data_IF_658526662894
#
_entry.id   IF_658526662894
#
_cell.length_a   1.000
_cell.length_b   1.000
_cell.length_c   1.000
_cell.angle_alpha   90.00
_cell.angle_beta   90.00
_cell.angle_gamma   90.00
#
_symmetry.space_group_name_H-M   'P 1'
#
loop_
_entity.id
_entity.type
_entity.pdbx_description
1 polymer ?
#
# COMPACT_ATOMS: atom_id res chain seq x y z
N UNK A 1 -28.44 -7.47 -8.26
CA UNK A 1 -27.54 -7.01 -7.36
C UNK A 1 -27.59 -5.18 -7.84
N UNK A 2 -27.03 -4.27 -6.75
CA UNK A 2 -26.90 -3.25 -6.58
C UNK A 2 -25.80 -2.53 -8.18
N UNK A 3 -25.83 -1.86 -9.10
CA UNK A 3 -25.00 -1.82 -9.86
C UNK A 3 -23.68 -1.51 -9.78
N UNK A 4 -23.75 -0.62 -8.55
CA UNK A 4 -22.57 -0.25 -8.47
C UNK A 4 -21.56 -0.57 -7.28
N UNK A 5 -21.88 -1.66 -7.12
CA UNK A 5 -21.14 -2.31 -6.12
C UNK A 5 -20.03 -2.18 -5.86
N UNK A 6 -19.33 -2.90 -6.76
CA UNK A 6 -17.62 -2.43 -7.34
C UNK A 6 -17.15 -1.02 -7.19
N UNK A 7 -17.80 0.16 -7.74
CA UNK A 7 -17.27 1.49 -7.71
C UNK A 7 -17.37 1.93 -6.05
N UNK A 8 -18.27 1.67 -5.18
CA UNK A 8 -18.47 1.52 -3.60
C UNK A 8 -17.22 1.21 -2.92
N UNK A 9 -17.47 -0.38 -3.38
CA UNK A 9 -16.18 -0.88 -2.99
C UNK A 9 -14.51 -0.38 -2.89
N UNK A 10 -14.44 0.30 -4.36
CA UNK A 10 -12.75 1.15 -4.65
C UNK A 10 -13.37 2.53 -4.47
N UNK A 11 -14.26 2.90 -4.18
CA UNK A 11 -14.19 4.46 -2.94
C UNK A 11 -13.65 4.05 -1.89
N UNK A 12 -14.75 3.31 -0.96
CA UNK A 12 -14.29 2.45 0.44
C UNK A 12 -13.23 2.42 0.77
N UNK A 13 -12.33 1.40 -0.11
CA UNK A 13 -11.44 1.00 -0.06
C UNK A 13 -10.33 1.94 -0.17
N UNK A 14 -9.91 3.18 -0.87
CA UNK A 14 -9.59 4.60 -0.59
C UNK A 14 -9.46 5.40 0.45
N UNK A 15 -10.48 5.47 0.14
CA UNK A 15 -10.80 5.95 2.23
C UNK A 15 -9.96 5.07 3.16
N UNK A 16 -10.47 3.96 2.81
CA UNK A 16 -9.83 3.29 4.02
C UNK A 16 -8.07 2.89 4.41
N UNK A 17 -7.23 2.69 3.03
CA UNK A 17 -6.17 2.89 2.31
C UNK A 17 -5.98 4.70 3.20
N UNK A 18 -6.83 5.72 3.01
CA UNK A 18 -6.30 6.54 3.29
C UNK A 18 -5.92 7.33 5.15
N UNK A 19 -7.00 6.17 5.63
CA UNK A 19 -6.79 6.16 7.18
C UNK A 19 -5.80 5.28 7.96
N UNK A 20 -5.46 4.29 7.30
CA UNK A 20 -4.56 3.28 7.55
C UNK A 20 -3.03 3.84 7.37
N UNK A 21 -2.85 4.73 6.57
CA UNK A 21 -1.41 5.17 6.24
C UNK A 21 -1.50 6.61 6.97
N UNK A 22 -2.68 6.93 7.37
CA UNK A 22 -2.80 7.67 8.39
C UNK A 22 -2.53 7.65 10.16
N UNK A 23 -2.78 6.13 10.62
CA UNK A 23 -3.04 5.50 11.59
C UNK A 23 -0.90 4.27 11.60
N UNK A 24 -0.99 4.88 10.37
CA UNK A 24 0.66 3.60 10.59
C UNK A 24 1.86 4.76 10.42
N UNK A 25 1.55 6.08 10.28
CA UNK A 25 2.50 7.37 10.17
C UNK A 25 2.32 7.50 11.69
N UNK A 26 0.99 8.01 12.29
CA UNK A 26 1.02 7.98 13.54
C UNK A 26 2.02 7.00 14.57
N UNK A 27 1.28 5.81 14.28
CA UNK A 27 2.25 4.94 14.95
C UNK A 27 3.79 4.46 15.11
N UNK A 28 3.97 4.94 14.02
CA UNK A 28 5.90 5.09 13.39
C UNK A 28 6.59 5.68 13.69
N UNK A 29 5.83 7.23 14.20
CA UNK A 29 6.38 8.21 14.66
C UNK A 29 6.84 7.92 15.99
N UNK A 30 5.71 7.18 17.00
CA UNK A 30 6.06 6.28 18.21
C UNK A 30 6.40 5.49 18.94
N UNK A 31 7.03 4.45 18.05
CA UNK A 31 6.97 3.08 18.06
C UNK A 31 8.29 2.80 17.12
N UNK A 32 8.10 3.23 16.23
CA UNK A 32 8.89 2.77 14.82
C UNK A 32 8.21 2.30 13.61
N UNK A 33 9.05 2.78 12.53
CA UNK A 33 7.92 1.78 10.92
C UNK A 33 8.35 -0.08 11.79
N UNK A 34 9.49 -0.39 11.54
CA UNK A 34 9.27 -1.52 11.76
C UNK A 34 8.47 -2.51 12.85
N UNK A 35 8.59 -1.45 13.97
CA UNK A 35 6.93 -2.12 14.97
C UNK A 35 6.09 -2.10 14.74
N UNK A 36 5.48 -0.99 13.75
CA UNK A 36 4.28 -0.93 13.61
C UNK A 36 4.04 -1.93 12.37
N UNK A 37 4.97 -2.43 11.26
CA UNK A 37 4.82 -3.14 9.82
C UNK A 37 4.70 -4.96 10.65
N UNK A 38 5.35 -4.95 11.62
CA UNK A 38 5.38 -6.49 12.22
C UNK A 38 4.18 -6.59 13.09
N UNK A 39 3.77 -6.00 13.93
CA UNK A 39 2.74 -5.80 14.92
C UNK A 39 1.32 -5.38 13.56
N UNK A 40 1.35 -4.88 12.94
CA UNK A 40 -0.06 -5.06 12.13
C UNK A 40 -0.51 -6.14 10.99
N UNK A 41 0.86 -6.97 10.56
CA UNK A 41 0.94 -8.29 9.93
C UNK A 41 0.57 -9.47 10.75
N UNK A 42 0.82 -9.37 12.27
CA UNK A 42 0.17 -10.01 12.96
C UNK A 42 -1.60 -9.88 13.55
N UNK A 43 -1.67 -8.63 13.54
CA UNK A 43 -3.13 -8.79 13.89
C UNK A 43 -4.26 -8.96 12.76
N UNK A 44 -3.56 -8.69 11.27
CA UNK A 44 -4.17 -9.19 9.99
C UNK A 44 -3.96 -10.21 9.72
N UNK A 45 -2.84 -11.09 10.29
CA UNK A 45 -3.10 -12.78 10.03
C UNK A 45 -4.10 -13.23 10.85
N UNK A 46 -4.00 -12.88 12.32
CA UNK A 46 -5.35 -12.86 13.16
C UNK A 46 -6.83 -12.90 12.35
N UNK A 47 -7.02 -11.63 11.65
CA UNK A 47 -8.21 -11.26 11.20
C UNK A 47 -8.97 -12.20 9.98
N UNK A 48 -7.59 -12.32 9.07
CA UNK A 48 -7.72 -13.21 7.96
C UNK A 48 -7.91 -14.49 8.37
N UNK A 49 -7.08 -15.33 9.25
CA UNK A 49 -7.63 -16.51 9.91
C UNK A 49 -8.99 -17.13 9.90
N UNK A 50 -9.12 -15.92 11.25
CA UNK A 50 -10.91 -16.40 11.74
C UNK A 50 -11.88 -15.47 10.87
N UNK A 51 -11.17 -14.86 9.69
CA UNK A 51 -12.60 -14.76 8.22
C UNK A 51 -12.37 -16.15 7.45
N UNK A 52 -11.15 -16.41 7.15
CA UNK A 52 -10.99 -17.52 6.29
C UNK A 52 -11.80 -19.20 6.71
N UNK A 53 -11.77 -19.00 8.42
CA UNK A 53 -12.45 -20.00 8.98
C UNK A 53 -14.12 -19.65 9.21
N UNK A 54 -14.34 -18.80 9.30
CA UNK A 54 -16.02 -18.24 8.94
C UNK A 54 -16.44 -18.87 7.69
N UNK A 55 -15.62 -18.18 6.47
CA UNK A 55 -16.52 -18.43 5.78
C UNK A 55 -15.92 -19.48 4.55
N UNK A 56 -14.69 -20.36 5.21
CA UNK A 56 -14.49 -21.62 4.52
C UNK A 56 -14.38 -22.85 5.20
N UNK A 57 -14.59 -22.98 6.87
CA UNK A 57 -14.35 -23.75 7.34
C UNK A 57 -13.05 -24.42 7.48
N UNK A 58 -12.09 -23.67 7.29
CA UNK A 58 -10.85 -24.11 7.43
C UNK A 58 -9.87 -22.80 8.05
N UNK A 59 -8.93 -22.89 8.76
CA UNK A 59 -7.96 -21.66 9.48
C UNK A 59 -6.62 -21.35 8.19
N UNK A 60 -6.71 -22.39 7.67
CA UNK A 60 -5.84 -22.06 6.25
C UNK A 60 -6.13 -22.56 5.00
N UNK A 61 -5.83 -22.19 3.95
CA UNK A 61 -5.84 -22.85 2.85
C UNK A 61 -5.40 -24.19 2.17
N UNK A 62 -5.12 -24.90 3.09
CA UNK A 62 -4.11 -26.00 3.18
C UNK A 62 -4.27 -27.00 1.97
N UNK A 63 -5.33 -26.92 1.01
CA UNK A 63 -5.41 -27.82 -0.03
C UNK A 63 -5.39 -27.14 -1.38
N UNK A 64 -4.52 -25.42 -1.12
CA UNK A 64 -3.52 -24.94 -1.88
C UNK A 64 -2.43 -25.78 -3.09
N UNK A 65 -2.09 -25.52 -3.99
CA UNK A 65 -1.10 -26.02 -5.17
C UNK A 65 -0.44 -25.54 -4.59
N UNK A 66 1.46 -26.19 -4.49
CA UNK A 66 2.30 -25.73 -3.96
C UNK A 66 3.01 -24.79 -4.88
N UNK A 67 2.73 -24.48 -5.61
CA UNK A 67 3.25 -23.53 -7.20
C UNK A 67 2.30 -21.67 -6.82
N UNK A 68 1.12 -22.23 -6.31
CA UNK A 68 0.45 -21.75 -5.83
C UNK A 68 1.12 -20.35 -4.65
N UNK A 69 1.53 -21.50 -3.29
CA UNK A 69 2.12 -21.18 -2.45
C UNK A 69 3.38 -20.29 -2.67
N UNK A 70 4.11 -20.94 -3.54
CA UNK A 70 5.52 -20.50 -3.84
C UNK A 70 5.26 -18.81 -4.64
N UNK A 71 4.94 -18.69 -5.58
CA UNK A 71 4.10 -17.41 -5.99
C UNK A 71 3.52 -16.36 -4.86
N UNK A 72 2.91 -16.81 -4.28
CA UNK A 72 2.04 -16.13 -3.03
C UNK A 72 2.89 -15.49 -1.84
N UNK A 73 3.81 -16.63 -1.70
CA UNK A 73 4.31 -16.47 -0.63
C UNK A 73 5.95 -15.53 -1.38
N UNK A 74 5.92 -15.29 -2.12
CA UNK A 74 7.31 -14.63 -3.14
C UNK A 74 6.48 -13.38 -2.86
N UNK A 75 5.41 -12.98 -3.84
CA UNK A 75 4.54 -12.14 -3.61
C UNK A 75 4.51 -11.26 -2.59
N UNK A 76 4.39 -11.50 -1.25
CA UNK A 76 4.50 -11.48 0.28
C UNK A 76 5.50 -11.03 0.66
N UNK A 77 6.53 -11.87 0.33
CA UNK A 77 7.67 -11.17 0.87
C UNK A 77 8.28 -9.73 0.25
N UNK A 78 8.29 -10.10 -1.00
CA UNK A 78 8.89 -8.47 -2.06
C UNK A 78 7.82 -7.71 -1.65
N UNK A 79 5.96 -8.09 -1.32
CA UNK A 79 5.19 -6.47 -1.51
C UNK A 79 5.62 -5.66 0.27
N UNK A 80 4.96 -7.24 0.95
CA UNK A 80 4.61 -6.66 2.59
C UNK A 80 6.22 -6.85 3.08
N UNK A 81 7.19 -7.45 2.85
CA UNK A 81 8.18 -7.31 3.44
C UNK A 81 9.34 -6.43 2.84
N UNK A 82 9.78 -6.41 2.11
CA UNK A 82 10.59 -5.17 1.12
C UNK A 82 9.78 -4.06 1.11
N UNK A 83 8.82 -4.34 0.32
CA UNK A 83 8.10 -2.83 -0.15
C UNK A 83 7.31 -2.50 0.56
N UNK A 84 6.83 -2.34 1.42
CA UNK A 84 6.06 -2.36 3.20
C UNK A 84 7.33 -1.67 4.22
N UNK A 85 8.16 -2.40 3.95
CA UNK A 85 9.29 -1.98 5.36
C UNK A 85 9.84 -0.22 4.47
N UNK A 86 10.11 -0.85 3.50
CA UNK A 86 10.45 0.92 2.77
C UNK A 86 9.34 1.80 3.40
N UNK A 87 8.34 1.78 2.65
CA UNK A 87 6.81 2.10 2.54
C UNK A 87 6.93 2.77 3.74
N UNK A 88 7.13 1.81 5.13
CA UNK A 88 6.72 2.49 6.29
C UNK A 88 7.82 3.38 7.21
N UNK A 89 8.99 3.08 6.66
CA UNK A 89 10.04 4.12 6.74
C UNK A 89 10.09 5.67 6.49
N UNK A 90 9.13 5.54 4.88
CA UNK A 90 8.82 6.59 4.26
C UNK A 90 7.65 7.39 5.18
N UNK A 91 6.53 6.40 5.31
CA UNK A 91 5.30 7.15 6.59
C UNK A 91 6.21 8.15 7.78
N UNK A 92 7.01 7.83 8.35
CA UNK A 92 7.81 8.01 9.11
C UNK A 92 8.72 9.69 8.75
N UNK A 93 9.32 9.19 7.88
CA UNK A 93 10.45 10.22 7.36
C UNK A 93 9.55 11.50 6.35
N UNK A 94 8.50 11.02 5.24
CA UNK A 94 8.17 12.52 4.76
C UNK A 94 6.43 12.38 5.35
N UNK A 95 6.03 11.64 5.62
CA UNK A 95 4.58 11.40 6.54
C UNK A 95 3.69 10.47 5.48
N UNK A 96 2.80 9.98 5.36
CA UNK A 96 1.56 9.57 4.67
C UNK A 96 1.15 9.99 3.36
N UNK A 97 1.03 11.37 3.38
CA UNK A 97 0.34 12.20 1.96
C UNK A 97 1.53 11.81 0.90
N UNK A 98 2.70 12.25 1.19
CA UNK A 98 3.96 12.32 0.38
C UNK A 98 4.01 10.72 -0.25
N UNK A 99 4.09 9.81 0.90
CA UNK A 99 4.69 8.38 0.76
C UNK A 99 3.46 7.74 -0.42
N UNK A 100 2.33 8.32 -0.08
CA UNK A 100 0.92 7.20 -0.75
C UNK A 100 1.18 8.72 -2.12
N UNK A 101 0.76 9.53 -2.32
CA UNK A 101 1.68 10.03 -3.82
C UNK A 101 2.58 9.38 -4.49
N UNK A 102 3.82 8.78 -3.71
CA UNK A 102 4.46 8.57 -4.06
C UNK A 102 4.25 6.89 -4.67
N UNK A 103 2.87 6.26 -4.19
CA UNK A 103 2.45 5.15 -4.67
C UNK A 103 1.88 5.62 -5.71
N UNK A 104 1.45 6.27 -6.15
CA UNK A 104 0.79 6.56 -7.38
C UNK A 104 1.64 5.96 -8.84
N UNK A 105 2.87 5.87 -8.09
CA UNK A 105 4.15 4.82 -9.33
C UNK A 105 3.79 3.46 -9.48
N UNK A 106 3.62 2.78 -8.61
CA UNK A 106 3.05 1.39 -8.92
C UNK A 106 2.19 0.76 -10.02
N UNK A 107 1.33 1.57 -10.44
CA UNK A 107 0.43 1.74 -11.87
C UNK A 107 1.64 1.50 -13.07
N UNK A 108 2.10 3.03 -13.02
CA UNK A 108 3.34 3.30 -13.77
C UNK A 108 4.33 2.60 -14.49
N UNK A 109 5.58 1.71 -12.89
CA UNK A 109 6.38 0.96 -13.08
C UNK A 109 5.91 -0.04 -13.96
N UNK A 110 4.00 -0.70 -13.26
CA UNK A 110 3.64 -1.90 -13.55
C UNK A 110 3.61 -1.97 -14.86
N UNK A 111 2.82 -0.46 -15.50
CA UNK A 111 2.96 -0.75 -17.21
C UNK A 111 4.41 -0.80 -17.80
N UNK A 112 5.33 -0.11 -17.44
CA UNK A 112 6.75 0.09 -17.60
C UNK A 112 7.35 -1.49 -17.76
N UNK A 113 7.57 -2.54 -16.72
CA UNK A 113 7.49 -4.03 -16.31
C UNK A 113 6.98 -4.80 -17.37
N UNK A 114 5.61 -4.61 -17.71
CA UNK A 114 4.34 -5.27 -19.32
C UNK A 114 5.22 -4.81 -20.17
N UNK A 115 5.36 -3.49 -20.77
CA UNK A 115 6.02 -2.85 -22.12
C UNK A 115 6.77 -4.00 -22.26
N UNK A 116 8.40 -4.15 -20.99
CA UNK A 116 9.50 -4.22 -21.35
C UNK A 116 10.05 -6.07 -21.01
N UNK A 117 9.25 -6.67 -20.40
CA UNK A 117 9.14 -8.20 -20.04
C UNK A 117 7.56 -8.68 -20.55
N UNK A 118 6.48 -8.05 -21.06
CA UNK A 118 5.78 -8.99 -22.30
C UNK A 118 5.61 -8.46 -22.93
N UNK A 119 6.62 -7.57 -23.77
CA UNK A 119 6.45 -7.29 -24.90
C UNK A 119 5.15 -6.21 -25.38
N UNK A 120 3.76 -5.83 -24.28
CA UNK A 120 3.40 -4.90 -24.74
C UNK A 120 3.83 -3.57 -25.31
N UNK A 121 2.30 -3.18 -26.22
CA UNK A 121 2.92 -1.80 -27.08
C UNK A 121 2.19 -0.78 -25.95
N UNK A 122 3.23 0.23 -25.68
CA UNK A 122 2.46 1.51 -24.94
C UNK A 122 2.06 2.35 -26.05
N UNK A 123 0.47 2.49 -25.57
CA UNK A 123 -0.23 3.30 -26.92
C UNK A 123 0.20 5.33 -26.08
N UNK A 124 -0.17 5.51 -26.70
CA UNK A 124 -0.12 7.05 -26.59
C UNK A 124 -0.84 7.54 -25.47
N UNK A 125 -1.79 7.56 -25.42
CA UNK A 125 -2.72 8.03 -23.95
C UNK A 125 -1.66 7.25 -22.76
N UNK A 126 -1.10 5.92 -22.57
CA UNK A 126 -0.46 5.27 -21.54
C UNK A 126 1.10 6.51 -21.51
N UNK A 127 1.69 7.05 -22.16
CA UNK A 127 2.77 7.57 -22.12
C UNK A 127 2.13 9.00 -21.84
N UNK A 128 1.41 9.88 -22.11
CA UNK A 128 0.77 10.75 -21.75
C UNK A 128 0.87 10.41 -20.24
N UNK A 129 0.00 9.84 -19.73
CA UNK A 129 -0.47 9.17 -18.51
C UNK A 129 0.74 9.35 -17.41
N UNK A 130 1.67 8.36 -18.22
CA UNK A 130 3.18 8.55 -17.04
C UNK A 130 3.68 9.72 -17.21
N UNK A 131 3.44 10.61 -18.21
CA UNK A 131 4.20 11.85 -17.64
C UNK A 131 3.59 12.73 -16.90
N UNK A 132 2.55 12.45 -17.09
CA UNK A 132 1.27 13.43 -16.12
C UNK A 132 1.33 12.83 -14.97
N UNK A 133 1.75 11.70 -14.24
CA UNK A 133 1.70 11.28 -13.44
C UNK A 133 3.33 11.40 -12.26
N UNK A 134 3.81 11.49 -12.96
CA UNK A 134 5.59 11.76 -13.14
C UNK A 134 5.78 13.02 -12.61
N UNK A 135 5.33 13.68 -13.87
CA UNK A 135 5.35 15.20 -13.66
C UNK A 135 5.12 15.67 -12.35
N UNK A 136 3.34 15.64 -11.92
CA UNK A 136 2.43 16.12 -10.72
C UNK A 136 3.21 15.35 -9.45
N UNK A 137 4.12 14.77 -9.55
CA UNK A 137 4.73 14.19 -8.06
C UNK A 137 6.27 14.70 -7.84
N UNK A 138 7.03 14.82 -8.97
CA UNK A 138 8.00 15.51 -9.17
C UNK A 138 7.55 17.38 -8.67
N UNK A 139 6.68 17.83 -9.13
CA UNK A 139 6.55 19.59 -8.92
C UNK A 139 6.20 19.25 -6.83
N UNK A 140 5.41 18.20 -6.94
CA UNK A 140 5.12 17.98 -5.34
C UNK A 140 6.34 18.29 -4.88
N UNK A 141 7.20 16.91 -4.83
CA UNK A 141 8.79 16.98 -4.54
C UNK A 141 9.22 18.26 -4.01
N UNK A 142 9.57 18.98 -5.74
CA UNK A 142 10.48 20.28 -5.27
C UNK A 142 10.02 21.01 -4.75
N UNK A 143 8.74 21.71 -4.30
CA UNK A 143 8.18 22.33 -3.81
C UNK A 143 8.75 22.09 -2.23
N UNK A 144 8.46 21.13 -1.72
CA UNK A 144 8.79 20.89 -0.20
C UNK A 144 10.14 21.39 0.35
N UNK A 145 11.01 20.73 -0.94
CA UNK A 145 12.25 20.54 -0.88
C UNK A 145 13.42 22.28 -0.16
N UNK A 146 12.28 23.21 -0.55
CA UNK A 146 12.95 25.14 -0.41
C UNK A 146 13.18 25.61 0.88
N UNK A 147 12.26 24.49 1.98
CA UNK A 147 12.77 25.21 3.28
C UNK A 147 13.04 24.23 4.48
N UNK A 148 13.76 23.28 4.28
CA UNK A 148 14.69 23.03 5.72
C UNK A 148 16.22 22.56 5.61
N UNK A 149 16.60 22.84 6.79
CA UNK A 149 17.88 22.72 7.27
C UNK A 149 18.40 21.19 6.10
N UNK A 150 20.07 20.92 6.51
CA UNK A 150 20.63 20.13 5.77
C UNK A 150 20.06 18.58 6.31
N UNK A 151 20.09 18.24 7.78
CA UNK A 151 19.77 17.12 8.10
C UNK A 151 18.12 16.76 7.99
N UNK A 152 17.23 17.81 8.03
CA UNK A 152 15.52 17.32 7.20
C UNK A 152 16.00 17.00 5.97
N UNK A 153 16.85 17.51 5.21
CA UNK A 153 17.10 17.22 3.29
C UNK A 153 17.59 16.20 3.42
N UNK A 154 18.66 15.33 4.36
CA UNK A 154 18.84 13.96 3.93
C UNK A 154 17.57 13.37 4.28
N UNK A 155 16.91 13.55 5.64
CA UNK A 155 16.03 12.36 6.11
C UNK A 155 14.53 12.03 4.80
N UNK A 156 14.76 13.83 4.36
CA UNK A 156 13.68 13.82 3.08
C UNK A 156 13.89 13.14 1.88
N UNK A 157 15.00 13.11 1.59
CA UNK A 157 15.61 12.62 0.09
C UNK A 157 15.52 11.03 0.67
N UNK A 158 15.74 10.29 2.03
CA UNK A 158 15.86 8.79 2.17
C UNK A 158 14.53 8.49 2.03
N UNK A 159 13.35 9.35 3.02
CA UNK A 159 11.86 8.98 2.44
C UNK A 159 11.28 9.16 0.97
N UNK A 160 11.79 9.78 0.48
CA UNK A 160 11.72 9.39 -1.22
C UNK A 160 12.07 8.57 -1.46
N UNK A 161 13.59 8.08 -1.43
CA UNK A 161 13.85 6.79 -2.01
C UNK A 161 13.41 5.14 -1.37
N UNK A 162 13.00 5.28 -0.04
CA UNK A 162 12.13 4.42 0.82
C UNK A 162 11.07 4.29 -0.01
N UNK A 163 10.07 5.49 0.04
CA UNK A 163 8.91 5.61 -0.90
C UNK A 163 8.66 5.16 -2.55
N UNK A 164 9.66 5.27 -2.81
CA UNK A 164 10.11 4.65 -4.81
C UNK A 164 10.70 3.30 -4.52
N UNK A 165 11.56 3.02 -3.76
CA UNK A 165 11.79 1.51 -3.49
C UNK A 165 10.43 0.87 -2.98
N UNK A 166 9.85 1.35 -1.88
CA UNK A 166 7.88 0.46 -1.50
C UNK A 166 7.23 0.87 -2.94
N UNK A 167 7.55 1.71 -3.96
CA UNK A 167 6.56 1.57 -4.98
C UNK A 167 6.73 0.43 -6.10
N UNK A 168 8.33 0.09 -6.19
CA UNK A 168 9.06 -0.72 -6.95
C UNK A 168 8.25 -2.01 -6.22
N UNK A 169 8.53 -2.75 -5.34
CA UNK A 169 8.45 -3.63 -4.77
C UNK A 169 7.05 -4.16 -4.70
N UNK A 170 5.84 -3.43 -4.74
CA UNK A 170 4.48 -3.43 -4.80
C UNK A 170 3.83 -3.66 -5.82
N UNK A 171 5.08 -2.86 -7.14
CA UNK A 171 4.69 -3.36 -8.74
C UNK A 171 5.12 -4.88 -8.65
N UNK A 172 6.64 -5.40 -8.13
CA UNK A 172 6.99 -6.71 -8.62
C UNK A 172 5.87 -7.83 -7.37
N UNK A 173 5.28 -7.37 -6.50
CA UNK A 173 4.52 -8.09 -5.49
C UNK A 173 3.22 -8.27 -6.67
N UNK A 174 2.85 -7.38 -7.19
CA UNK A 174 1.47 -6.94 -8.43
C UNK A 174 1.50 -8.62 -9.28
N UNK A 175 2.92 -8.36 -9.82
CA UNK A 175 3.32 -9.21 -11.38
C UNK A 175 3.03 -10.87 -10.83
N UNK A 176 4.08 -11.25 -9.34
CA UNK A 176 4.17 -12.64 -8.84
C UNK A 176 2.75 -12.58 -8.01
N UNK A 177 1.81 -11.56 -7.23
CA UNK A 177 0.34 -12.27 -7.00
C UNK A 177 -0.59 -12.90 -8.05
N UNK A 178 -0.24 -11.66 -9.23
CA UNK A 178 -1.42 -12.30 -10.43
C UNK A 178 -1.00 -13.70 -10.67
N UNK A 179 0.30 -13.95 -10.89
CA UNK A 179 0.53 -15.41 -11.05
C UNK A 179 -0.36 -16.65 -10.05
N UNK A 180 -0.15 -16.72 -8.78
CA UNK A 180 -0.44 -17.24 -8.09
C UNK A 180 -2.28 -17.35 -8.14
N UNK A 181 -2.97 -15.76 -8.26
CA UNK A 181 -4.31 -15.74 -8.54
C UNK A 181 -4.59 -16.39 -9.47
N UNK A 182 -3.97 -17.13 -10.13
CA UNK A 182 -4.24 -17.70 -11.40
C UNK A 182 -5.84 -18.60 -11.30
N UNK A 183 -6.95 -18.11 -12.56
CA UNK A 183 -7.95 -18.98 -12.35
C UNK A 183 -8.90 -18.34 -10.55
N UNK A 184 -9.73 -19.36 -10.69
CA UNK A 184 -10.76 -18.93 -9.80
C UNK A 184 -10.59 -19.25 -8.21
N UNK A 185 -8.90 -18.80 -8.16
CA UNK A 185 -8.71 -18.98 -6.76
C UNK A 185 -9.31 -18.12 -5.54
N UNK A 186 -9.24 -18.42 -4.42
CA UNK A 186 -10.21 -17.22 -3.68
C UNK A 186 -9.00 -15.91 -3.21
N UNK A 187 -9.65 -14.68 -3.31
CA UNK A 187 -8.73 -13.21 -3.41
C UNK A 187 -8.36 -13.68 -1.59
N UNK A 188 -9.11 -14.32 -1.14
CA UNK A 188 -8.86 -13.72 0.75
C UNK A 188 -8.13 -15.27 1.30
N UNK A 189 -7.76 -15.98 0.24
CA UNK A 189 -6.85 -17.30 0.88
C UNK A 189 -5.75 -17.02 -0.18
N UNK A 190 -5.63 -16.17 -0.98
CA UNK A 190 -4.19 -15.70 -1.69
C UNK A 190 -3.98 -14.60 -0.99
N UNK A 191 -4.65 -13.32 0.09
CA UNK A 191 -4.23 -12.92 0.86
C UNK A 191 -3.93 -13.28 1.91
N UNK A 192 -4.46 -14.11 2.83
CA UNK A 192 -4.17 -14.84 3.89
C UNK A 192 -2.38 -15.45 3.10
N UNK A 193 -2.44 -15.95 2.27
CA UNK A 193 -0.96 -16.56 2.20
C UNK A 193 0.12 -15.76 2.74
N UNK A 194 -0.38 -14.28 1.48
CA UNK A 194 0.56 -13.30 1.64
C UNK A 194 1.41 -12.39 2.88
N UNK A 195 0.30 -12.80 3.90
CA UNK A 195 0.16 -11.94 5.21
C UNK A 195 0.81 -12.99 5.63
N UNK A 196 0.57 -13.94 6.27
CA UNK A 196 1.40 -15.37 6.66
C UNK A 196 2.26 -15.06 6.33
N UNK A 197 2.97 -15.49 5.16
CA UNK A 197 4.43 -15.46 5.00
C UNK A 197 5.48 -13.68 5.14
N UNK A 198 4.84 -12.84 5.13
CA UNK A 198 5.76 -11.70 5.48
C UNK A 198 5.35 -11.84 7.26
N UNK A 199 4.79 -12.25 7.89
CA UNK A 199 4.60 -12.45 9.24
C UNK A 199 5.60 -13.01 10.13
N UNK A 200 5.79 -14.21 9.20
CA UNK A 200 6.80 -15.44 9.57
C UNK A 200 7.65 -14.98 9.39
N UNK A 201 7.90 -13.59 8.15
CA UNK A 201 9.48 -13.50 7.78
C UNK A 201 10.02 -12.59 8.73
N UNK A 202 8.94 -12.01 8.99
CA UNK A 202 9.40 -10.11 9.85
C UNK A 202 9.60 -10.37 11.59
N UNK A 203 9.11 -11.70 11.67
CA UNK A 203 8.98 -12.38 13.19
C UNK A 203 10.69 -13.26 12.79
N UNK A 204 10.92 -14.09 12.14
CA UNK A 204 12.03 -14.95 12.08
C UNK A 204 13.10 -13.72 12.54
N UNK A 205 13.17 -12.78 11.31
CA UNK A 205 14.38 -11.50 11.27
C UNK A 205 14.36 -10.81 12.75
N UNK A 206 13.42 -10.72 13.58
CA UNK A 206 12.99 -10.15 15.00
C UNK A 206 13.76 -11.07 15.86
N UNK A 207 13.77 -12.35 15.75
CA UNK A 207 14.27 -13.20 16.55
C UNK A 207 15.56 -13.22 16.56
N UNK A 208 15.92 -13.52 14.91
CA UNK A 208 17.52 -13.55 14.84
C UNK A 208 18.33 -11.99 15.36
N UNK A 209 17.54 -11.06 15.35
CA UNK A 209 18.08 -9.87 15.85
C UNK A 209 18.56 -9.52 17.01
N UNK A 210 17.56 -10.55 18.23
CA UNK A 210 17.11 -10.53 19.61
C UNK A 210 16.47 -9.32 19.57
N UNK A 211 15.28 -8.97 18.76
CA UNK A 211 14.41 -7.23 18.95
C UNK A 211 12.40 -7.90 19.45
N UNK A 212 12.86 -9.56 19.47
CA UNK A 212 11.51 -9.89 19.29
C UNK A 212 10.82 -9.49 20.70
N UNK A 213 11.05 -8.93 21.47
CA UNK A 213 10.57 -8.42 22.74
C UNK A 213 10.15 -7.20 22.56
N UNK A 214 11.21 -6.79 21.93
CA UNK A 214 10.89 -4.66 21.84
C UNK A 214 10.05 -4.76 20.89
N UNK A 215 9.15 -5.66 20.18
CA UNK A 215 7.75 -5.60 19.36
C UNK A 215 6.52 -5.51 20.52
N UNK A 216 7.13 -5.87 21.59
CA UNK A 216 5.83 -5.41 22.61
C UNK A 216 5.41 -4.04 23.16
N UNK A 217 6.64 -3.15 22.79
CA UNK A 217 6.64 -1.65 23.37
C UNK A 217 5.45 -0.80 22.66
N UNK A 218 4.94 -1.23 21.63
CA UNK A 218 3.74 -0.70 21.30
C UNK A 218 2.61 -1.02 22.16
N UNK A 219 2.77 -1.79 23.27
CA UNK A 219 1.06 -2.12 24.53
C UNK A 219 1.54 -0.94 25.70
N UNK A 220 2.91 -0.29 25.88
CA UNK A 220 2.69 0.48 27.18
C UNK A 220 2.32 2.38 26.16
N UNK A 221 2.18 2.68 24.19
CA UNK A 221 1.87 3.61 24.03
C UNK A 221 0.49 3.27 23.92
N UNK A 222 -0.63 3.76 24.33
CA UNK A 222 -1.56 4.02 24.42
C UNK A 222 -1.77 4.59 22.38
N UNK A 223 -1.23 5.20 21.89
CA UNK A 223 -1.67 5.93 20.79
C UNK A 223 -1.43 4.73 19.85
N UNK A 224 -0.10 4.57 19.90
CA UNK A 224 0.85 3.66 18.47
C UNK A 224 -0.33 1.81 18.67
N UNK A 225 -1.10 1.66 19.85
CA UNK A 225 -1.71 0.55 20.28
C UNK A 225 -2.84 1.07 19.56
N UNK A 226 -3.83 1.36 19.86
CA UNK A 226 -4.92 2.00 18.75
C UNK A 226 -4.96 2.47 17.42
N UNK A 227 -3.86 3.04 17.14
CA UNK A 227 -3.39 3.55 15.42
C UNK A 227 -3.16 2.12 14.73
N UNK A 228 -1.99 1.25 15.68
CA UNK A 228 -2.14 -0.33 15.08
C UNK A 228 -3.35 -0.86 15.13
N UNK A 229 -3.71 -1.50 15.75
CA UNK A 229 -4.99 -2.18 15.90
C UNK A 229 -6.24 -1.78 14.34
N UNK A 230 -6.80 -0.76 14.70
CA UNK A 230 -6.97 0.36 13.70
C UNK A 230 -6.52 0.40 12.43
N UNK A 231 -5.50 0.65 12.41
CA UNK A 231 -4.92 0.41 10.73
C UNK A 231 -4.65 -0.71 10.18
N UNK A 232 -4.90 -1.98 11.33
CA UNK A 232 -4.25 -3.41 10.96
C UNK A 232 -6.28 -3.50 9.62
N UNK A 233 -7.13 -3.24 10.64
CA UNK A 233 -8.42 -3.26 10.73
C UNK A 233 -8.87 -2.47 9.02
N UNK A 234 -8.12 -1.56 8.58
CA UNK A 234 -8.83 -0.47 7.73
C UNK A 234 -8.30 -0.94 6.62
N UNK A 235 -6.68 -1.03 6.71
CA UNK A 235 -5.84 -1.44 5.41
C UNK A 235 -5.47 -2.82 4.97
N UNK A 236 -4.81 -3.64 5.83
CA UNK A 236 -4.53 -5.17 5.41
C UNK A 236 -5.80 -6.12 5.56
N UNK A 237 -6.99 -6.09 5.97
CA UNK A 237 -8.13 -6.39 6.85
C UNK A 237 -8.85 -5.88 5.57
N UNK A 238 -9.89 -4.81 5.80
CA UNK A 238 -10.59 -4.71 5.22
C UNK A 238 -10.45 -3.39 3.82
N UNK A 239 -9.41 -2.86 3.46
CA UNK A 239 -8.98 -2.41 2.55
C UNK A 239 -8.44 -3.68 1.09
N UNK A 240 -7.66 -4.48 1.77
CA UNK A 240 -7.82 -5.31 0.75
C UNK A 240 -8.58 -5.98 0.36
N UNK A 241 -9.56 -6.52 0.86
CA UNK A 241 -11.04 -7.56 0.71
C UNK A 241 -11.59 -6.71 -0.28
N UNK A 242 -11.73 -5.34 0.32
CA UNK A 242 -12.81 -4.33 -0.43
C UNK A 242 -12.20 -4.26 -1.79
N UNK A 243 -10.63 -4.19 -1.98
CA UNK A 243 -10.27 -3.77 -3.75
C UNK A 243 -10.17 -5.03 -3.83
N UNK A 244 -10.39 -6.08 -3.86
CA UNK A 244 -10.63 -7.77 -4.67
C UNK A 244 -12.28 -7.56 -4.95
N UNK A 245 -13.34 -6.97 -4.00
CA UNK A 245 -14.81 -6.86 -4.32
C UNK A 245 -14.67 -6.11 -5.31
N UNK A 246 -13.99 -5.16 -5.89
CA UNK A 246 -14.22 -3.93 -6.74
C UNK A 246 -13.36 -4.59 -7.96
N UNK A 247 -12.25 -5.29 -7.90
CA UNK A 247 -11.95 -5.74 -9.00
C UNK A 247 -13.12 -7.22 -9.69
N UNK A 248 -13.80 -7.55 -8.75
CA UNK A 248 -14.62 -8.74 -8.98
C UNK A 248 -15.92 -7.90 -9.80
N UNK A 249 -16.30 -6.59 -9.39
CA UNK A 249 -17.87 -6.65 -9.41
C UNK A 249 -17.44 -5.01 -10.34
N UNK A 250 -17.09 -4.42 -10.95
CA UNK A 250 -16.46 -3.01 -11.33
C UNK A 250 -15.65 -3.56 -12.55
N UNK A 251 -15.90 -2.25 -13.76
CA UNK A 251 -14.63 -2.35 -14.94
C UNK A 251 -13.18 -2.39 -14.14
N UNK A 252 -12.07 -3.00 -14.37
CA UNK A 252 -10.70 -2.83 -13.97
C UNK A 252 -9.62 -1.28 -13.80
N UNK A 253 -10.34 -0.76 -14.74
CA UNK A 253 -10.00 0.63 -14.98
C UNK A 253 -10.83 1.92 -14.59
N UNK A 254 -11.90 1.60 -14.07
CA UNK A 254 -12.28 2.50 -12.79
C UNK A 254 -12.35 1.81 -11.62
N UNK A 255 -12.50 0.92 -11.28
CA UNK A 255 -11.94 0.28 -9.98
C UNK A 255 -10.63 0.91 -9.15
N UNK A 256 -9.64 0.48 -10.40
CA UNK A 256 -7.94 1.08 -10.19
C UNK A 256 -7.98 2.18 -10.37
N UNK A 257 -8.96 3.36 -11.45
CA UNK A 257 -8.98 4.72 -11.19
C UNK A 257 -8.96 5.25 -9.31
N UNK A 258 -9.99 4.90 -8.68
CA UNK A 258 -11.17 5.05 -7.79
C UNK A 258 -10.33 4.70 -6.35
N UNK A 259 -9.33 3.34 -6.43
CA UNK A 259 -8.15 2.91 -5.45
C UNK A 259 -7.39 3.73 -5.52
N UNK A 260 -7.19 4.45 -6.50
CA UNK A 260 -5.73 5.43 -6.69
C UNK A 260 -5.51 6.45 -5.69
N UNK A 261 -6.79 7.28 -5.21
CA UNK A 261 -7.78 8.02 -4.81
C UNK A 261 -6.91 8.53 -3.40
N UNK A 262 -6.42 7.43 -2.63
CA UNK A 262 -5.44 8.17 -1.25
C UNK A 262 -4.94 9.39 -1.38
N UNK A 263 -4.22 9.65 -2.25
CA UNK A 263 -3.28 11.24 -2.37
C UNK A 263 -4.32 12.03 -2.08
N UNK A 264 -5.13 11.93 -2.31
CA UNK A 264 -6.36 13.15 -2.57
C UNK A 264 -7.47 13.16 -1.11
N UNK A 265 -7.61 12.04 -0.81
CA UNK A 265 -8.39 11.67 0.60
C UNK A 265 -7.26 12.26 1.93
N UNK A 266 -6.29 12.35 1.54
CA UNK A 266 -5.66 12.49 3.12
C UNK A 266 -4.71 14.15 2.76
N UNK A 267 -5.06 14.59 1.40
CA UNK A 267 -5.37 16.64 1.59
C UNK A 267 -5.90 17.00 3.22
N UNK A 268 -7.20 16.59 3.21
CA UNK A 268 -7.95 17.42 4.47
C UNK A 268 -7.47 16.48 5.58
N UNK A 269 -7.07 15.08 5.16
CA UNK A 269 -7.05 14.17 6.57
C UNK A 269 -5.49 15.16 7.23
N UNK A 270 -4.21 15.46 6.19
CA UNK A 270 -3.18 15.64 6.56
C UNK A 270 -3.59 17.05 7.52
N UNK A 271 -4.26 17.79 6.76
CA UNK A 271 -4.85 19.16 7.19
C UNK A 271 -5.26 19.40 8.62
N UNK A 272 -5.87 18.20 9.07
CA UNK A 272 -6.88 18.05 10.18
C UNK A 272 -6.09 17.57 11.42
N UNK A 273 -5.34 16.40 11.29
CA UNK A 273 -4.67 15.67 11.81
C UNK A 273 -2.95 15.76 12.44
N UNK A 274 -2.44 16.31 11.18
CA UNK A 274 -1.44 16.63 11.39
C UNK A 274 -1.04 18.35 11.23
N UNK A 275 -1.97 19.15 11.14
CA UNK A 275 -2.00 20.16 11.27
C UNK A 275 -1.26 21.14 9.57
N UNK A 276 -0.60 20.11 9.02
CA UNK A 276 -0.11 20.26 7.40
C UNK A 276 -0.89 22.02 6.76
N UNK A 277 -0.58 22.64 6.42
CA UNK A 277 -0.48 23.52 5.52
C UNK A 277 0.04 23.29 4.17
N UNK A 278 -1.11 23.10 2.98
CA UNK A 278 -1.01 22.62 1.83
C UNK A 278 -0.92 24.24 0.56
N UNK A 279 -0.01 24.16 0.17
CA UNK A 279 0.13 24.73 -1.08
C UNK A 279 -1.05 24.74 -2.10
N UNK A 280 -1.24 25.30 -2.71
CA UNK A 280 -2.00 25.49 -3.66
C UNK A 280 -1.45 24.31 -5.18
N UNK A 281 0.05 24.82 -5.11
CA UNK A 281 0.89 24.09 -6.17
C UNK A 281 0.87 22.26 -5.49
N UNK A 282 0.71 22.03 -3.86
CA UNK A 282 0.93 20.57 -3.58
C UNK A 282 -0.43 20.14 -4.18
N UNK A 283 -1.40 20.89 -4.00
CA UNK A 283 -2.91 20.02 -4.36
C UNK A 283 -3.05 19.81 -6.06
N UNK A 284 -2.13 21.29 -6.68
CA UNK A 284 -2.29 20.87 -8.24
C UNK A 284 -1.60 19.59 -8.63
N UNK A 285 -0.78 19.51 -8.35
CA UNK A 285 0.71 18.26 -8.72
C UNK A 285 0.23 17.04 -8.01
N UNK A 286 -1.00 16.99 -6.86
CA UNK A 286 -1.45 15.50 -6.31
C UNK A 286 -2.95 15.57 -7.53
N UNK A 287 -3.80 16.67 -8.11
CA UNK A 287 -4.71 16.33 -8.69
C UNK A 287 -3.85 15.70 -9.96
N UNK A 288 -2.91 16.03 -10.45
CA UNK A 288 -2.27 15.82 -11.73
C UNK A 288 -1.87 14.51 -11.92
N UNK A 289 -1.21 13.95 -10.88
CA UNK A 289 -0.52 12.96 -10.61
C UNK A 289 -1.70 11.68 -10.69
N UNK A 290 -2.73 11.90 -9.87
CA UNK A 290 -3.82 10.95 -9.43
C UNK A 290 -4.51 11.00 -10.97
N UNK A 291 -4.71 12.29 -11.78
CA UNK A 291 -5.71 12.21 -13.10
C UNK A 291 -4.47 11.81 -14.35
N UNK A 292 -3.25 11.39 -14.21
CA UNK A 292 -2.42 10.89 -14.75
C UNK A 292 -2.68 9.42 -14.50
N UNK A 293 -2.80 8.59 -13.39
CA UNK A 293 -3.14 7.21 -12.90
C UNK A 293 -4.14 6.94 -13.69
N UNK A 294 -5.49 7.66 -13.69
CA UNK A 294 -6.69 7.53 -14.30
C UNK A 294 -6.41 7.58 -15.50
N UNK A 295 -5.78 8.31 -16.24
CA UNK A 295 -5.34 7.96 -17.50
C UNK A 295 -5.03 6.80 -18.23
N UNK A 296 -3.77 6.50 -17.20
CA UNK A 296 -3.39 4.87 -17.97
C UNK A 296 -4.69 3.72 -17.62
N UNK A 297 -5.51 3.65 -16.94
CA UNK A 297 -6.71 2.59 -16.85
C UNK A 297 -8.06 3.02 -17.57
N UNK A 298 -8.41 4.31 -18.16
CA UNK A 298 -9.22 4.32 -18.98
C UNK A 298 -8.92 4.35 -20.15
N UNK A 299 -7.86 4.46 -20.75
CA UNK A 299 -7.26 4.39 -22.27
C UNK A 299 -6.89 3.29 -22.90
#
# INVERSE_FOLDING_TARGET
>A
MHPFIGEIAALVTSIAWSFTSTFFTIAGRQVGSMIVNRTRLLFASSYLMITHFILYGQILPVHTEVVRWQWLALSGFIGLVLGDGLLFEAFVLIGARLSMLMMSLVPIISTILAWTFLNEILNLFEVIAIIMTVGGIIWVIFERNHRGNLAESRNYLLGILCALGGALGQAFALITAKKGLAGDFPALSANLIRVLTATIFFWIIALIQGRAASNFAFWSNRTARWAIIGGSIFGPFLGIWLSMIAIKYAHIGIASTLMALPPIFLLPISYWIFKERHSWRTIVGTVLAVAGVAIIFLA
#
